data_IF_348960399364
#
_entry.id   IF_348960399364
#
_cell.length_a   1.000
_cell.length_b   1.000
_cell.length_c   1.000
_cell.angle_alpha   90.00
_cell.angle_beta   90.00
_cell.angle_gamma   90.00
#
_symmetry.space_group_name_H-M   'P 1'
#
loop_
_entity.id
_entity.type
_entity.pdbx_description
1 polymer ?
#
# COMPACT_ATOMS: atom_id res chain seq x y z
N UNK A 1 17.52 44.43 7.66
CA UNK A 1 18.55 44.23 8.73
C UNK A 1 19.74 43.58 7.52
N UNK A 2 21.19 43.83 7.57
CA UNK A 2 22.09 43.97 6.94
C UNK A 2 22.49 43.51 6.19
N UNK A 3 23.65 42.61 5.35
CA UNK A 3 24.49 41.62 5.02
C UNK A 3 25.82 41.69 5.34
N UNK A 4 25.82 40.86 6.42
CA UNK A 4 27.26 40.35 6.58
C UNK A 4 28.28 39.61 5.39
N UNK A 5 28.46 40.07 4.71
CA UNK A 5 28.66 39.77 3.33
C UNK A 5 30.94 39.52 4.00
N UNK A 6 31.39 39.12 4.49
CA UNK A 6 32.36 38.55 5.26
C UNK A 6 33.15 39.03 3.44
N UNK A 7 34.28 40.40 4.13
CA UNK A 7 35.26 40.92 2.90
C UNK A 7 36.63 39.38 3.14
N UNK A 8 36.80 38.49 1.99
CA UNK A 8 37.41 37.89 1.36
C UNK A 8 38.76 38.73 1.68
N UNK A 9 40.01 38.39 2.23
CA UNK A 9 41.44 39.08 1.96
C UNK A 9 41.71 39.16 0.40
N UNK A 10 41.98 40.23 -0.68
CA UNK A 10 42.60 39.79 -1.49
C UNK A 10 44.05 39.12 -1.68
N UNK A 11 43.82 38.47 -2.21
CA UNK A 11 45.30 37.82 -2.40
C UNK A 11 46.11 38.33 -3.32
N UNK A 12 47.42 38.38 -3.31
CA UNK A 12 48.44 39.32 -4.18
C UNK A 12 47.76 38.20 -5.22
N UNK A 13 47.86 38.50 -6.89
CA UNK A 13 48.37 38.25 -8.01
C UNK A 13 49.46 37.73 -8.05
N UNK A 14 50.34 36.68 -7.79
CA UNK A 14 51.38 36.15 -7.77
C UNK A 14 51.67 36.46 -9.26
N UNK A 15 52.57 36.59 -9.96
CA UNK A 15 52.99 36.67 -11.40
C UNK A 15 52.55 34.80 -12.20
N UNK A 16 52.84 35.50 -13.07
CA UNK A 16 51.79 34.48 -14.43
C UNK A 16 53.33 33.68 -14.43
N UNK A 17 53.74 32.67 -14.28
CA UNK A 17 54.68 31.68 -15.16
C UNK A 17 53.46 31.11 -16.23
N UNK A 18 54.13 31.49 -17.09
CA UNK A 18 53.88 30.67 -18.36
C UNK A 18 54.21 29.45 -18.63
N UNK A 19 53.07 28.48 -18.75
CA UNK A 19 54.11 26.87 -18.65
C UNK A 19 52.64 26.27 -18.09
N UNK A 20 51.31 25.56 -18.14
CA UNK A 20 50.43 24.73 -18.45
C UNK A 20 48.76 24.84 -18.99
N UNK A 21 49.09 24.43 -19.74
CA UNK A 21 47.65 23.96 -20.70
C UNK A 21 46.51 23.58 -19.61
N UNK A 22 46.60 24.33 -18.24
CA UNK A 22 44.90 23.86 -17.35
C UNK A 22 43.85 23.96 -17.67
N UNK A 23 43.41 22.20 -18.07
CA UNK A 23 42.38 21.80 -17.91
C UNK A 23 40.87 22.67 -16.99
N UNK A 24 40.51 23.24 -16.88
CA UNK A 24 39.70 23.50 -15.75
C UNK A 24 38.55 22.52 -15.56
N UNK A 25 38.72 21.26 -14.99
CA UNK A 25 38.00 21.02 -14.79
C UNK A 25 37.26 20.90 -14.08
N UNK A 26 35.94 20.97 -13.84
CA UNK A 26 34.69 21.05 -12.92
C UNK A 26 35.12 20.22 -11.86
N UNK A 27 35.11 20.39 -10.61
CA UNK A 27 34.95 19.83 -9.39
C UNK A 27 34.23 19.03 -8.71
N UNK A 28 32.82 19.42 -9.52
CA UNK A 28 31.70 18.97 -9.80
C UNK A 28 31.98 17.55 -10.94
N UNK A 29 31.78 16.35 -10.15
CA UNK A 29 31.60 15.13 -11.05
C UNK A 29 30.04 14.77 -11.68
N UNK A 30 29.77 15.40 -12.96
CA UNK A 30 28.57 14.71 -13.19
C UNK A 30 27.59 13.26 -12.23
N UNK A 31 27.02 13.44 -11.43
CA UNK A 31 26.45 12.23 -11.13
C UNK A 31 24.89 12.05 -12.28
N UNK A 32 24.35 10.61 -12.57
CA UNK A 32 23.07 9.98 -12.94
C UNK A 32 22.38 10.85 -11.79
N UNK A 33 21.02 11.45 -12.08
CA UNK A 33 20.22 11.11 -11.12
C UNK A 33 18.36 10.93 -12.06
N UNK A 34 18.42 9.82 -11.58
CA UNK A 34 16.85 9.36 -12.00
C UNK A 34 15.95 10.31 -11.46
N UNK A 35 15.68 10.76 -12.82
CA UNK A 35 14.28 11.40 -12.63
C UNK A 35 13.14 10.80 -13.18
N UNK A 36 12.39 10.32 -11.64
CA UNK A 36 11.25 9.30 -11.30
C UNK A 36 10.14 10.66 -11.33
N UNK A 37 8.70 10.15 -11.96
CA UNK A 37 8.07 10.91 -12.45
C UNK A 37 7.48 11.41 -10.86
N UNK A 38 7.15 12.57 -10.08
CA UNK A 38 6.87 12.84 -8.84
C UNK A 38 5.77 11.88 -7.62
N UNK A 39 5.06 11.60 -8.69
CA UNK A 39 3.56 10.74 -8.25
C UNK A 39 3.91 9.38 -8.19
N UNK A 40 4.69 8.77 -9.09
CA UNK A 40 5.74 7.45 -8.70
C UNK A 40 6.25 7.23 -7.51
N UNK A 41 7.52 7.88 -7.58
CA UNK A 41 8.37 8.30 -6.59
C UNK A 41 7.57 8.60 -5.01
N UNK A 42 6.79 9.26 -4.75
CA UNK A 42 5.89 9.71 -3.56
C UNK A 42 4.85 8.29 -3.23
N UNK A 43 4.82 7.38 -4.28
CA UNK A 43 3.88 6.22 -4.19
C UNK A 43 4.87 5.29 -3.56
N UNK A 44 4.26 4.43 -2.25
CA UNK A 44 5.38 3.58 -1.58
C UNK A 44 5.16 2.18 -2.31
N UNK A 45 3.98 1.99 -3.15
CA UNK A 45 4.82 0.47 -4.30
C UNK A 45 5.19 0.92 -5.13
N UNK A 46 5.31 2.06 -5.51
CA UNK A 46 6.45 3.08 -6.88
C UNK A 46 5.51 2.41 -8.01
N UNK A 47 3.84 2.71 -7.75
CA UNK A 47 2.57 2.39 -8.85
C UNK A 47 3.42 3.20 -10.34
N UNK A 48 3.34 2.53 -11.35
CA UNK A 48 3.77 3.22 -12.66
C UNK A 48 2.76 4.39 -13.12
N UNK A 49 2.27 4.98 -11.89
CA UNK A 49 1.03 6.02 -11.92
C UNK A 49 1.18 6.98 -13.47
N UNK A 50 2.42 7.26 -14.28
CA UNK A 50 2.57 8.17 -15.17
C UNK A 50 2.01 6.97 -16.47
N UNK A 51 2.61 5.91 -16.36
CA UNK A 51 2.14 5.01 -17.41
C UNK A 51 0.26 4.62 -17.62
N UNK A 52 0.04 4.54 -16.73
CA UNK A 52 -1.10 4.12 -16.12
C UNK A 52 -2.30 5.67 -16.76
N UNK A 53 -1.67 6.67 -16.69
CA UNK A 53 -2.15 7.91 -16.68
C UNK A 53 -1.99 7.97 -18.15
N UNK A 54 -0.83 7.81 -19.12
CA UNK A 54 -0.45 8.08 -20.49
C UNK A 54 -1.34 7.02 -21.54
N UNK A 55 -1.42 5.32 -20.91
CA UNK A 55 -2.68 4.65 -21.82
C UNK A 55 -3.91 4.98 -21.66
N UNK A 56 -4.27 5.70 -20.82
CA UNK A 56 -5.87 5.93 -20.70
C UNK A 56 -6.09 7.11 -21.60
N UNK A 57 -4.99 8.01 -21.35
CA UNK A 57 -5.10 9.49 -22.25
C UNK A 57 -4.66 9.02 -24.03
N UNK A 58 -3.91 8.00 -24.02
CA UNK A 58 -3.38 8.22 -25.45
C UNK A 58 -4.72 7.42 -26.41
N UNK A 59 -5.76 6.29 -25.76
CA UNK A 59 -6.25 5.87 -26.36
C UNK A 59 -7.23 6.18 -27.56
N UNK A 60 -7.44 7.16 -27.79
CA UNK A 60 -7.88 7.93 -29.13
C UNK A 60 -6.88 8.37 -29.90
N UNK A 61 -5.74 8.71 -29.41
CA UNK A 61 -4.53 8.51 -30.65
C UNK A 61 -3.95 7.52 -30.93
N UNK A 62 -3.90 6.29 -30.01
CA UNK A 62 -3.61 4.86 -30.88
C UNK A 62 -5.04 4.18 -30.95
N UNK A 63 -6.40 4.89 -31.28
CA UNK A 63 -7.09 4.10 -32.13
C UNK A 63 -7.58 2.91 -31.12
N UNK A 64 -7.71 3.25 -30.03
CA UNK A 64 -7.96 2.03 -29.01
C UNK A 64 -9.16 2.12 -28.57
N UNK A 65 -10.13 1.38 -28.10
CA UNK A 65 -11.51 1.23 -27.64
C UNK A 65 -10.79 1.72 -25.39
N UNK A 66 -11.85 2.75 -25.36
CA UNK A 66 -11.78 2.58 -23.91
C UNK A 66 -11.87 1.46 -23.26
N UNK A 67 -12.50 0.58 -23.17
CA UNK A 67 -12.34 -1.08 -22.26
C UNK A 67 -11.26 -1.04 -22.61
N UNK A 68 -10.30 -1.43 -23.32
CA UNK A 68 -8.60 -1.86 -23.73
C UNK A 68 -7.99 -0.68 -22.67
N UNK A 69 -8.01 0.34 -22.95
CA UNK A 69 -7.27 1.49 -22.10
C UNK A 69 -7.35 0.71 -20.92
N UNK A 70 -8.78 1.07 -20.26
CA UNK A 70 -9.07 0.43 -18.99
C UNK A 70 -8.37 -0.83 -18.40
N UNK A 71 -8.84 -1.91 -19.07
CA UNK A 71 -8.16 -3.24 -18.74
C UNK A 71 -6.48 -2.89 -19.13
N UNK A 72 -5.70 -2.54 -19.96
CA UNK A 72 -4.53 -2.03 -19.93
C UNK A 72 -3.95 -1.39 -18.54
N UNK A 73 -4.65 -0.39 -18.52
CA UNK A 73 -4.66 0.84 -16.83
C UNK A 73 -4.45 -0.11 -15.74
N UNK A 74 -5.43 -1.34 -15.77
CA UNK A 74 -5.40 -2.57 -14.99
C UNK A 74 -4.35 -3.40 -14.79
N UNK A 75 -4.00 -3.56 -15.66
CA UNK A 75 -2.85 -4.55 -15.43
C UNK A 75 -1.54 -4.04 -15.19
N UNK A 76 -1.29 -2.27 -15.53
CA UNK A 76 -0.36 -1.54 -15.22
C UNK A 76 -0.25 -1.70 -13.20
N UNK A 77 -1.68 -1.22 -12.98
CA UNK A 77 -1.48 -1.29 -11.61
C UNK A 77 -1.13 -2.87 -10.91
N UNK A 78 -1.32 -3.88 -11.29
CA UNK A 78 -1.61 -5.68 -10.84
C UNK A 78 0.21 -5.52 -11.02
N UNK A 79 0.84 -4.96 -11.13
CA UNK A 79 2.14 -5.05 -11.72
C UNK A 79 3.12 -5.02 -10.39
N UNK A 80 2.37 -4.20 -9.61
CA UNK A 80 2.98 -3.61 -8.01
C UNK A 80 2.02 -3.76 -6.84
N UNK A 81 0.34 -3.77 -7.33
CA UNK A 81 -0.66 -3.68 -6.35
C UNK A 81 -1.67 -4.67 -6.60
N UNK A 82 -1.77 -5.52 -5.78
CA UNK A 82 -3.32 -6.68 -6.13
C UNK A 82 -4.11 -6.13 -5.88
N UNK A 83 -4.50 -4.92 -4.95
CA UNK A 83 -5.66 -4.31 -4.50
C UNK A 83 -5.81 -2.74 -4.88
N UNK A 84 -6.04 -2.92 -6.21
CA UNK A 84 -6.32 -1.31 -7.08
C UNK A 84 -7.38 -0.82 -6.45
N UNK A 85 -8.67 -1.45 -6.00
CA UNK A 85 -9.75 -0.62 -5.58
C UNK A 85 -9.87 -0.42 -4.66
N UNK A 86 -9.06 -1.04 -3.55
CA UNK A 86 -8.93 -0.83 -2.02
C UNK A 86 -8.14 0.58 -1.84
N UNK A 87 -7.17 0.40 -2.47
CA UNK A 87 -5.99 1.49 -2.30
C UNK A 87 -6.85 2.92 -2.68
N UNK A 88 -7.42 2.51 -3.74
CA UNK A 88 -8.18 3.81 -4.69
C UNK A 88 -9.47 4.07 -3.32
N UNK A 89 -10.03 3.62 -2.57
CA UNK A 89 -11.00 4.23 -1.36
C UNK A 89 -9.87 4.68 -0.69
N UNK A 90 -9.03 4.00 0.22
CA UNK A 90 -8.19 4.10 1.33
C UNK A 90 -6.97 4.72 1.81
N UNK A 91 -6.28 4.15 -0.05
CA UNK A 91 -5.13 5.31 -0.03
C UNK A 91 -4.84 6.89 0.20
N UNK A 92 -3.88 7.32 1.62
CA UNK A 92 -3.63 9.38 1.77
C UNK A 92 -3.23 9.65 0.56
N UNK A 93 -3.33 8.72 -0.71
CA UNK A 93 -2.38 9.26 -1.72
C UNK A 93 -1.39 10.65 -2.08
N UNK A 94 -0.44 9.84 -1.28
CA UNK A 94 0.82 10.46 -1.53
C UNK A 94 1.28 11.45 -2.54
N UNK A 95 1.09 9.99 -3.43
CA UNK A 95 0.83 10.43 -4.97
C UNK A 95 0.51 11.74 -5.40
N UNK A 96 -0.44 12.46 -4.87
CA UNK A 96 -1.11 13.93 -5.42
C UNK A 96 -0.36 14.68 -4.77
N UNK A 97 0.04 14.38 -3.33
CA UNK A 97 0.77 15.66 -2.50
C UNK A 97 1.62 16.12 -3.19
N UNK A 98 2.73 15.31 -4.27
CA UNK A 98 3.96 15.47 -4.75
C UNK A 98 3.27 15.87 -6.27
N UNK A 99 2.46 15.76 -6.57
CA UNK A 99 1.91 16.01 -7.80
C UNK A 99 2.55 17.28 -8.27
N UNK A 100 3.07 17.05 -9.98
CA UNK A 100 4.10 18.71 -10.48
C UNK A 100 3.04 19.68 -10.82
N UNK A 101 1.50 19.27 -10.90
CA UNK A 101 -0.06 20.13 -11.12
C UNK A 101 -0.30 20.44 -9.93
N UNK A 102 0.18 20.64 -9.25
CA UNK A 102 0.07 21.42 -7.70
C UNK A 102 0.30 22.88 -7.90
N UNK A 103 1.38 22.84 -8.69
CA UNK A 103 1.49 24.28 -9.11
C UNK A 103 1.02 25.04 -10.23
N UNK A 104 -0.21 24.59 -10.65
CA UNK A 104 -0.86 25.19 -11.68
C UNK A 104 -2.54 25.34 -11.29
N UNK A 105 -3.27 24.49 -11.54
CA UNK A 105 -4.71 24.04 -11.26
C UNK A 105 -4.89 23.12 -9.93
N UNK A 106 -3.93 22.30 -9.55
CA UNK A 106 -4.11 21.09 -8.72
C UNK A 106 -3.90 19.92 -8.85
N UNK A 107 -3.55 19.05 -8.19
CA UNK A 107 -3.15 17.34 -8.48
C UNK A 107 -4.43 16.91 -9.55
N UNK A 108 -3.87 15.90 -10.23
CA UNK A 108 -4.52 15.23 -10.86
C UNK A 108 -5.21 14.13 -9.90
N UNK A 109 -6.64 13.92 -9.85
CA UNK A 109 -6.97 13.00 -8.85
C UNK A 109 -6.65 11.36 -9.05
N UNK A 110 -5.67 11.12 -9.38
CA UNK A 110 -4.71 9.81 -8.96
C UNK A 110 -5.74 8.75 -8.69
N UNK A 111 -6.13 9.06 -7.31
CA UNK A 111 -6.60 8.44 -6.38
C UNK A 111 -8.14 7.79 -6.97
N UNK A 112 -8.50 8.81 -7.52
CA UNK A 112 -10.15 8.71 -8.15
C UNK A 112 -10.14 8.00 -9.11
N UNK A 113 -8.63 7.72 -10.13
CA UNK A 113 -8.27 7.28 -11.25
C UNK A 113 -8.70 5.58 -11.01
N UNK A 114 -7.55 5.49 -9.73
CA UNK A 114 -7.07 4.08 -9.52
C UNK A 114 -8.30 3.37 -8.65
N UNK A 115 -8.94 4.28 -8.41
CA UNK A 115 -10.29 3.59 -7.66
C UNK A 115 -11.10 2.88 -8.94
N UNK A 116 -11.68 3.98 -10.03
CA UNK A 116 -12.40 3.77 -11.24
C UNK A 116 -11.71 2.24 -11.89
N UNK A 117 -10.16 2.08 -12.18
CA UNK A 117 -9.88 1.10 -12.67
C UNK A 117 -9.71 -0.33 -11.80
N UNK A 118 -9.60 -0.02 -10.33
CA UNK A 118 -9.88 -1.38 -9.58
C UNK A 118 -11.42 -1.63 -9.59
N UNK A 119 -12.25 -0.89 -9.60
CA UNK A 119 -13.57 -1.71 -9.76
C UNK A 119 -13.89 -2.09 -11.27
N UNK A 120 -13.36 -0.79 -12.01
CA UNK A 120 -13.39 -2.01 -13.71
C UNK A 120 -12.74 -3.26 -13.91
N UNK A 121 -12.33 -2.88 -12.67
CA UNK A 121 -11.45 -4.86 -13.17
C UNK A 121 -12.16 -5.92 -12.05
N UNK A 122 -12.99 -5.49 -11.40
CA UNK A 122 -13.77 -5.86 -10.77
C UNK A 122 -15.00 -6.41 -11.26
N UNK A 123 -15.50 -5.15 -11.80
CA UNK A 123 -17.12 -5.43 -13.04
C UNK A 123 -16.65 -6.35 -13.53
N UNK A 124 -15.80 -6.27 -14.40
CA UNK A 124 -14.56 -7.15 -15.95
C UNK A 124 -14.50 -8.51 -15.75
N UNK A 125 -14.38 -8.64 -13.80
CA UNK A 125 -13.90 -9.77 -13.85
C UNK A 125 -12.65 -10.08 -14.31
N UNK A 126 -11.52 -8.83 -14.31
CA UNK A 126 -10.60 -9.38 -14.67
C UNK A 126 -9.29 -10.14 -13.94
N UNK A 127 -8.71 -11.02 -14.30
CA UNK A 127 -7.68 -12.07 -13.63
C UNK A 127 -6.64 -11.48 -13.90
N UNK A 128 -5.69 -11.52 -12.61
CA UNK A 128 -4.20 -11.61 -12.68
C UNK A 128 -3.44 -12.87 -13.68
N UNK A 129 -2.33 -12.16 -14.05
CA UNK A 129 -1.15 -12.75 -15.03
C UNK A 129 -0.57 -13.28 -14.41
N UNK A 130 -0.23 -14.65 -14.33
CA UNK A 130 0.90 -15.41 -13.69
C UNK A 130 1.96 -15.09 -14.69
N UNK A 131 3.74 -15.07 -14.29
CA UNK A 131 4.70 -14.55 -14.79
C UNK A 131 5.19 -15.93 -15.28
N UNK A 132 5.03 -17.16 -14.94
CA UNK A 132 4.97 -18.27 -15.18
C UNK A 132 4.41 -19.56 -15.13
N UNK A 133 3.78 -20.38 -16.30
CA UNK A 133 3.24 -21.66 -15.92
C UNK A 133 4.07 -22.73 -15.10
N UNK A 134 5.11 -22.67 -14.91
CA UNK A 134 6.07 -23.25 -14.21
C UNK A 134 5.65 -23.59 -12.46
N UNK A 135 5.02 -24.89 -12.23
CA UNK A 135 4.56 -24.66 -10.71
C UNK A 135 6.33 -25.27 -9.79
N UNK A 136 6.29 -24.62 -8.70
CA UNK A 136 7.62 -24.55 -7.96
C UNK A 136 7.20 -25.40 -7.05
N UNK A 137 8.21 -26.53 -6.37
CA UNK A 137 8.21 -27.79 -5.42
C UNK A 137 8.16 -26.98 -3.70
N UNK A 138 8.52 -26.05 -4.18
CA UNK A 138 8.29 -25.15 -2.59
C UNK A 138 7.36 -24.61 -2.24
N UNK A 139 7.06 -25.16 -1.21
CA UNK A 139 5.69 -24.52 -0.20
C UNK A 139 6.04 -23.24 0.51
N UNK A 140 5.14 -22.52 0.76
CA UNK A 140 5.18 -20.90 1.12
C UNK A 140 3.96 -21.08 2.45
N UNK A 141 3.90 -20.88 3.25
CA UNK A 141 2.95 -19.99 4.19
C UNK A 141 3.40 -19.06 4.29
N UNK A 142 1.94 -18.56 4.82
CA UNK A 142 1.64 -16.78 4.94
C UNK A 142 1.28 -17.20 5.96
N UNK A 143 1.49 -15.97 7.59
CA UNK A 143 0.71 -15.97 8.65
C UNK A 143 -0.30 -14.32 8.66
N UNK A 144 -1.18 -14.73 8.37
CA UNK A 144 -1.67 -13.29 8.50
C UNK A 144 -2.55 -13.06 7.22
N UNK A 145 -3.96 -12.67 6.84
CA UNK A 145 -4.53 -12.43 5.54
C UNK A 145 -4.81 -11.08 5.60
N UNK A 146 -3.75 -10.16 5.81
CA UNK A 146 -3.87 -8.85 6.22
C UNK A 146 -2.95 -8.46 4.69
N UNK A 147 -3.34 -6.78 4.51
CA UNK A 147 -2.86 -6.65 2.66
C UNK A 147 -1.41 -6.86 2.52
N UNK A 148 -0.72 -6.97 3.57
CA UNK A 148 0.86 -7.75 3.42
C UNK A 148 0.98 -8.95 3.45
N UNK A 149 0.47 -9.96 3.98
CA UNK A 149 -0.24 -11.48 3.77
C UNK A 149 -0.48 -11.59 2.27
N UNK A 150 -1.76 -11.14 1.83
CA UNK A 150 -2.52 -11.13 1.04
C UNK A 150 -1.26 -10.51 -0.31
N UNK A 151 -0.92 -9.63 -0.73
CA UNK A 151 0.07 -9.06 -1.27
C UNK A 151 1.41 -9.89 -1.42
N UNK A 152 2.02 -10.78 -0.38
CA UNK A 152 3.06 -11.87 -0.54
C UNK A 152 2.04 -12.85 -1.35
N UNK A 153 0.89 -13.54 -1.27
CA UNK A 153 0.61 -14.10 -1.50
C UNK A 153 0.16 -14.62 -2.98
N UNK A 154 -0.22 -12.95 -3.43
CA UNK A 154 -0.09 -12.57 -4.95
C UNK A 154 1.05 -12.57 -5.77
N UNK A 155 2.35 -12.44 -4.86
CA UNK A 155 3.61 -12.12 -5.84
C UNK A 155 3.85 -13.67 -5.53
N UNK A 156 4.18 -14.07 -5.15
CA UNK A 156 4.15 -15.68 -5.08
C UNK A 156 3.73 -16.32 -5.57
N UNK A 157 2.18 -16.66 -5.88
CA UNK A 157 1.59 -17.31 -6.70
C UNK A 157 1.54 -16.66 -8.31
N UNK A 158 1.74 -15.78 -8.27
CA UNK A 158 2.35 -15.17 -9.64
C UNK A 158 3.64 -16.13 -10.09
N UNK A 159 4.33 -16.43 -9.59
CA UNK A 159 5.90 -16.69 -9.37
C UNK A 159 5.85 -18.04 -9.36
N UNK A 160 4.69 -18.82 -9.65
CA UNK A 160 4.33 -20.07 -9.70
C UNK A 160 4.48 -21.14 -8.30
N UNK A 161 5.22 -20.45 -7.15
CA UNK A 161 4.74 -20.79 -6.07
C UNK A 161 3.42 -21.43 -5.12
N UNK A 162 3.92 -22.71 -4.69
CA UNK A 162 2.62 -23.03 -3.59
C UNK A 162 2.38 -22.25 -2.09
N UNK A 163 0.97 -21.56 -2.44
CA UNK A 163 1.48 -20.44 -1.04
C UNK A 163 -0.18 -21.00 -0.28
N UNK A 164 0.29 -21.11 1.05
CA UNK A 164 -1.08 -21.34 2.08
C UNK A 164 -0.79 -19.78 3.00
N UNK A 165 -2.16 -19.27 2.99
CA UNK A 165 -2.65 -18.42 4.05
C UNK A 165 -3.22 -18.83 5.27
N UNK A 166 -2.14 -18.81 6.40
CA UNK A 166 -2.94 -18.83 7.50
C UNK A 166 -3.71 -17.40 8.44
N UNK A 167 -5.08 -17.77 8.93
CA UNK A 167 -5.66 -16.62 8.98
C UNK A 167 -6.04 -16.70 10.66
N UNK A 168 -5.89 -16.01 11.53
CA UNK A 168 -6.78 -16.37 12.71
C UNK A 168 -8.12 -16.12 12.94
N UNK A 169 -8.56 -15.24 12.41
CA UNK A 169 -10.24 -14.56 12.19
C UNK A 169 -11.27 -15.62 11.13
N UNK A 170 -12.49 -15.94 11.13
CA UNK A 170 -13.10 -16.05 10.22
C UNK A 170 -13.33 -15.70 8.96
N UNK A 171 -13.04 -14.57 9.03
CA UNK A 171 -12.63 -13.08 7.71
C UNK A 171 -11.25 -13.08 7.21
N UNK A 172 -10.89 -12.96 5.87
CA UNK A 172 -9.51 -12.38 5.66
C UNK A 172 -9.73 -10.64 5.43
N UNK A 173 -8.50 -9.84 5.43
CA UNK A 173 -8.44 -9.04 5.27
C UNK A 173 -7.67 -8.14 6.23
N UNK A 174 -7.61 -8.83 7.75
CA UNK A 174 -7.09 -8.25 8.48
C UNK A 174 -7.56 -6.41 9.10
N UNK A 175 -6.65 -5.77 9.18
CA UNK A 175 -7.05 -4.41 9.17
C UNK A 175 -7.81 -3.55 8.37
N UNK A 176 -8.04 -4.24 7.13
CA UNK A 176 -8.89 -3.68 5.70
C UNK A 176 -10.25 -4.02 6.69
N UNK A 177 -10.92 -5.14 6.81
CA UNK A 177 -12.00 -5.62 7.17
C UNK A 177 -12.00 -5.09 8.48
N UNK A 178 -11.06 -5.19 9.65
CA UNK A 178 -11.69 -5.23 10.76
C UNK A 178 -11.46 -3.77 11.68
N UNK A 179 -10.62 -3.09 11.24
CA UNK A 179 -10.10 -1.56 11.43
C UNK A 179 -10.27 -0.40 10.73
N UNK A 180 -11.37 -0.76 9.60
CA UNK A 180 -11.49 0.06 8.30
C UNK A 180 -13.53 -0.12 8.28
N UNK A 181 -14.26 1.41 8.73
CA UNK A 181 -15.23 0.79 8.85
C UNK A 181 -16.15 0.74 7.37
N UNK A 182 -17.55 -0.04 7.25
CA UNK A 182 -17.89 -0.36 5.74
C UNK A 182 -18.68 1.29 4.36
N UNK A 183 -18.32 2.39 5.36
CA UNK A 183 -18.81 3.38 4.63
C UNK A 183 -17.66 3.90 3.93
N UNK A 184 -16.44 3.97 4.29
CA UNK A 184 -15.24 3.53 3.89
C UNK A 184 -14.52 2.89 2.61
N UNK A 185 -14.54 1.39 3.21
CA UNK A 185 -14.15 0.28 2.72
C UNK A 185 -15.27 -1.01 2.46
N UNK A 186 -16.11 -0.99 1.17
CA UNK A 186 -17.35 -1.85 1.53
C UNK A 186 -16.97 -3.29 1.89
N UNK A 187 -17.28 -4.03 2.41
CA UNK A 187 -16.72 -5.48 2.31
C UNK A 187 -16.97 -6.07 1.26
N UNK A 188 -17.93 -6.43 0.40
CA UNK A 188 -17.72 -6.76 -1.12
C UNK A 188 -16.89 -6.43 -1.78
N UNK A 189 -16.50 -5.28 -1.79
CA UNK A 189 -15.06 -4.65 -2.73
C UNK A 189 -13.68 -5.67 -1.69
N UNK A 190 -13.56 -5.92 -1.00
CA UNK A 190 -12.39 -6.04 -0.30
C UNK A 190 -12.39 -7.80 -0.48
N UNK A 191 -13.35 -8.26 -0.28
CA UNK A 191 -13.74 -9.75 -0.66
C UNK A 191 -13.73 -10.11 -1.94
N UNK A 192 -14.09 -9.22 -3.12
CA UNK A 192 -14.04 -9.47 -4.22
C UNK A 192 -12.09 -9.11 -5.08
N UNK A 193 -11.52 -8.60 -4.36
CA UNK A 193 -10.34 -8.26 -4.75
C UNK A 193 -8.79 -9.37 -4.25
N UNK A 194 -10.00 -9.75 -2.60
CA UNK A 194 -9.06 -10.86 -2.13
C UNK A 194 -9.32 -12.41 -2.83
N UNK A 195 -10.50 -12.23 -3.24
CA UNK A 195 -10.92 -14.04 -4.20
C UNK A 195 -10.42 -13.71 -5.28
N UNK A 196 -10.05 -12.76 -6.01
CA UNK A 196 -9.16 -12.94 -7.11
C UNK A 196 -7.86 -13.23 -6.69
N UNK A 197 -7.02 -12.98 -5.79
CA UNK A 197 -5.80 -13.45 -5.53
C UNK A 197 -5.67 -15.46 -4.76
N UNK A 198 -7.21 -15.33 -4.68
CA UNK A 198 -7.30 -16.69 -3.74
C UNK A 198 -7.14 -17.46 -5.50
N UNK A 199 -8.14 -17.34 -6.37
CA UNK A 199 -8.59 -17.80 -7.74
C UNK A 199 -6.62 -17.78 -8.80
N UNK A 200 -6.19 -17.67 -7.84
CA UNK A 200 -4.65 -18.06 -8.59
C UNK A 200 -3.98 -18.97 -8.00
N UNK A 201 -4.61 -19.86 -7.07
CA UNK A 201 -4.70 -20.79 -6.37
C UNK A 201 -4.00 -20.98 -4.90
N UNK A 202 -3.77 -19.88 -4.56
CA UNK A 202 -3.38 -19.52 -3.07
C UNK A 202 -4.48 -20.55 -2.21
N UNK A 203 -4.29 -21.52 -1.14
CA UNK A 203 -5.07 -21.97 -0.34
C UNK A 203 -5.23 -21.36 0.79
N UNK A 204 -6.17 -21.21 1.18
CA UNK A 204 -7.22 -20.47 2.49
C UNK A 204 -6.83 -21.50 3.78
N UNK A 205 -6.92 -21.10 5.19
CA UNK A 205 -7.14 -22.02 6.25
C UNK A 205 -7.48 -20.65 7.08
N UNK A 206 -8.64 -20.65 7.14
CA UNK A 206 -9.51 -19.79 8.25
C UNK A 206 -9.15 -19.61 10.16
N UNK A 207 -9.84 -19.31 10.79
CA UNK A 207 -9.85 -19.60 12.05
C UNK A 207 -8.56 -20.14 12.64
N UNK A 208 -7.23 -20.21 12.13
CA UNK A 208 -6.65 -21.18 12.38
C UNK A 208 -4.99 -19.86 12.75
N UNK A 209 -5.16 -19.84 14.20
CA UNK A 209 -4.01 -18.37 15.09
C UNK A 209 -2.69 -19.16 15.39
N UNK A 210 -1.40 -19.03 14.47
CA UNK A 210 -0.30 -19.83 14.35
C UNK A 210 0.39 -19.22 16.16
N UNK A 211 0.94 -20.08 16.53
CA UNK A 211 1.29 -20.33 17.97
C UNK A 211 0.04 -20.70 18.88
N UNK A 212 -1.21 -20.76 18.94
CA UNK A 212 -2.04 -21.49 19.48
C UNK A 212 -2.51 -23.04 18.73
N UNK A 213 -3.30 -22.50 17.79
CA UNK A 213 -3.60 -23.91 16.78
C UNK A 213 -2.76 -24.30 16.14
N UNK A 214 -2.15 -24.02 15.67
CA UNK A 214 -0.57 -24.70 15.12
C UNK A 214 0.23 -23.72 15.69
N UNK A 215 1.72 -24.94 15.40
CA UNK A 215 2.68 -24.39 16.41
C UNK A 215 3.67 -24.00 15.02
N UNK A 216 4.77 -23.49 15.46
CA UNK A 216 5.72 -22.52 14.05
C UNK A 216 6.09 -23.60 14.09
N UNK A 217 6.82 -24.50 15.10
CA UNK A 217 7.60 -25.72 14.79
C UNK A 217 7.38 -26.67 13.76
N UNK A 218 5.97 -26.59 13.49
CA UNK A 218 5.35 -27.88 12.62
C UNK A 218 5.69 -26.66 11.11
N UNK A 219 5.33 -25.50 10.77
CA UNK A 219 5.06 -25.17 9.86
C UNK A 219 6.73 -24.94 9.43
N UNK A 220 7.42 -24.52 10.22
CA UNK A 220 8.85 -25.00 10.13
C UNK A 220 9.01 -26.55 9.11
N UNK A 221 8.90 -27.53 9.72
CA UNK A 221 8.75 -28.75 9.13
C UNK A 221 8.29 -28.59 7.65
N UNK A 222 7.09 -28.47 7.62
CA UNK A 222 6.47 -28.79 6.89
C UNK A 222 6.33 -27.82 5.44
N UNK A 223 6.81 -26.54 5.64
CA UNK A 223 6.94 -25.49 4.58
C UNK A 223 8.52 -24.87 4.40
N UNK A 224 8.62 -24.77 3.48
CA UNK A 224 10.17 -24.09 2.88
C UNK A 224 10.73 -22.59 3.04
N UNK A 225 9.56 -21.81 3.23
CA UNK A 225 9.71 -20.55 3.53
C UNK A 225 8.17 -19.99 4.61
N UNK A 226 8.47 -19.03 5.44
CA UNK A 226 7.19 -18.53 6.08
C UNK A 226 7.24 -17.14 5.86
N UNK A 227 6.07 -16.27 5.59
CA UNK A 227 6.34 -14.76 5.75
C UNK A 227 5.07 -14.62 7.06
N UNK A 228 5.20 -13.93 7.41
CA UNK A 228 4.69 -13.50 9.31
C UNK A 228 4.08 -12.33 8.81
N UNK A 229 2.78 -11.80 8.34
CA UNK A 229 2.16 -11.04 8.25
C UNK A 229 0.96 -10.61 9.16
N UNK A 230 0.79 -11.03 10.25
CA UNK A 230 0.07 -10.83 11.42
C UNK A 230 -0.55 -9.41 11.89
N UNK A 231 0.18 -8.26 11.44
CA UNK A 231 0.04 -6.78 12.12
C UNK A 231 0.35 -6.70 13.34
N UNK A 232 -1.23 -5.67 13.71
CA UNK A 232 -1.09 -4.82 15.03
C UNK A 232 -1.88 -4.82 15.78
N UNK A 233 -2.96 -6.11 16.29
CA UNK A 233 -4.23 -6.23 16.28
C UNK A 233 -4.42 -5.69 17.51
N UNK A 234 -3.86 -5.02 18.82
CA UNK A 234 -3.29 -4.32 20.02
C UNK A 234 -4.11 -3.33 20.30
N UNK A 235 -4.95 -2.74 21.15
CA UNK A 235 -4.91 -1.23 21.14
C UNK A 235 -3.52 -0.55 22.18
N UNK A 236 -3.87 0.64 21.99
CA UNK A 236 -2.87 0.75 23.36
C UNK A 236 -3.44 1.67 24.43
N UNK A 237 -2.91 1.51 25.35
CA UNK A 237 -3.69 1.73 27.10
C UNK A 237 -3.25 3.12 26.86
N UNK A 238 -3.48 3.88 27.88
CA UNK A 238 -3.09 5.26 28.39
C UNK A 238 -2.14 5.00 29.75
N UNK A 239 -2.36 3.90 30.59
CA UNK A 239 -2.01 3.84 31.54
C UNK A 239 -2.33 4.99 32.54
N UNK A 240 -3.80 5.50 32.84
CA UNK A 240 -4.14 5.78 33.69
C UNK A 240 -5.24 6.02 34.61
N UNK A 241 -5.67 6.06 35.38
CA UNK A 241 -6.64 5.75 36.65
C UNK A 241 -8.38 5.48 36.00
N UNK A 242 -8.83 4.43 36.08
CA UNK A 242 -9.90 3.88 35.43
C UNK A 242 -9.55 3.29 34.26
N UNK A 243 -8.92 3.33 33.51
CA UNK A 243 -8.72 2.72 32.07
C UNK A 243 -9.50 1.54 31.65
N UNK A 244 -9.47 0.74 32.94
CA UNK A 244 -10.16 -0.86 33.11
C UNK A 244 -11.60 -0.70 33.55
N UNK A 245 -12.39 0.90 33.15
CA UNK A 245 -13.52 0.37 33.51
C UNK A 245 -15.08 -0.24 32.56
N UNK A 246 -15.60 -0.70 32.53
CA UNK A 246 -16.42 -1.28 31.45
C UNK A 246 -16.54 -1.00 30.19
N UNK A 247 -17.17 0.14 30.31
CA UNK A 247 -17.42 1.16 29.42
C UNK A 247 -16.02 2.07 28.58
N UNK A 248 -14.56 1.47 29.00
CA UNK A 248 -13.24 2.10 28.05
C UNK A 248 -12.67 1.02 27.42
N UNK A 249 -12.68 1.30 26.10
CA UNK A 249 -12.54 0.27 25.05
C UNK A 249 -11.15 0.64 24.10
N UNK A 250 -10.63 0.08 23.38
CA UNK A 250 -9.33 0.89 22.44
C UNK A 250 -10.19 1.07 21.05
N UNK A 251 -9.81 1.69 20.60
CA UNK A 251 -9.96 2.16 19.09
C UNK A 251 -10.23 0.94 18.44
N UNK A 252 -9.38 0.50 18.40
CA UNK A 252 -9.26 -1.28 17.87
C UNK A 252 -10.07 -2.56 18.09
N UNK A 253 -10.64 -2.32 19.24
CA UNK A 253 -10.99 -3.00 19.71
C UNK A 253 -12.75 -2.99 19.69
N UNK A 254 -12.92 -1.55 19.73
CA UNK A 254 -14.05 -1.08 19.20
C UNK A 254 -14.48 -1.36 17.74
N UNK A 255 -13.63 -0.52 16.76
CA UNK A 255 -13.97 -1.01 15.62
C UNK A 255 -13.47 -2.35 14.96
N UNK A 256 -13.14 -3.32 15.76
CA UNK A 256 -13.03 -4.72 15.47
C UNK A 256 -14.26 -5.18 15.43
N UNK A 257 -14.78 -5.03 16.81
CA UNK A 257 -16.36 -5.35 17.16
C UNK A 257 -17.67 -5.04 16.44
N UNK A 258 -17.18 -3.69 15.94
CA UNK A 258 -18.56 -3.12 14.84
C UNK A 258 -18.58 -4.30 13.71
N UNK A 259 -17.05 -3.77 12.82
CA UNK A 259 -16.72 -4.28 11.73
C UNK A 259 -17.19 -5.83 11.86
N UNK A 260 -17.27 -6.86 13.38
CA UNK A 260 -17.33 -8.04 13.33
C UNK A 260 -18.87 -8.16 13.37
N UNK A 261 -19.43 -7.43 13.33
CA UNK A 261 -21.35 -7.10 12.89
C UNK A 261 -21.67 -7.01 14.67
N UNK A 262 -21.41 -7.31 15.45
CA UNK A 262 -20.99 -6.91 16.99
C UNK A 262 -21.76 -5.73 17.57
N UNK A 263 -23.07 -6.23 17.95
CA UNK A 263 -23.89 -4.73 18.78
C UNK A 263 -22.96 -4.28 19.87
N UNK A 264 -22.69 -2.66 20.16
CA UNK A 264 -21.58 -2.59 21.11
C UNK A 264 -22.38 -1.25 21.69
N UNK A 265 -22.93 -1.21 22.70
CA UNK A 265 -23.52 -0.10 24.07
C UNK A 265 -22.51 1.03 23.92
N UNK A 266 -22.44 1.81 23.54
CA UNK A 266 -21.82 3.23 23.45
C UNK A 266 -22.07 4.30 24.51
N UNK A 267 -23.35 4.35 24.91
CA UNK A 267 -24.65 5.25 25.84
C UNK A 267 -24.52 6.31 25.33
N UNK A 268 -25.16 7.28 25.72
CA UNK A 268 -25.57 9.38 24.67
C UNK A 268 -24.52 9.98 24.81
N UNK A 269 -23.20 9.82 25.68
CA UNK A 269 -22.32 10.91 25.89
C UNK A 269 -21.20 9.91 25.35
N UNK A 270 -20.33 10.02 24.11
CA UNK A 270 -19.06 9.99 23.40
C UNK A 270 -17.84 10.66 23.50
N UNK A 271 -16.71 9.69 24.35
CA UNK A 271 -15.63 11.02 24.37
C UNK A 271 -14.77 10.00 23.43
N UNK A 272 -13.96 10.23 22.67
CA UNK A 272 -12.82 9.67 21.48
C UNK A 272 -11.65 10.65 21.98
N UNK A 273 -10.18 9.70 22.22
CA UNK A 273 -9.19 9.58 22.91
C UNK A 273 -8.45 9.26 21.49
N UNK A 274 -7.58 10.33 20.72
CA UNK A 274 -6.87 10.69 19.88
C UNK A 274 -7.22 11.47 18.53
N UNK A 275 -6.19 11.51 17.46
CA UNK A 275 -6.26 12.29 16.26
C UNK A 275 -5.89 11.42 15.04
N UNK A 276 -5.38 10.15 15.03
CA UNK A 276 -5.29 9.88 13.90
C UNK A 276 -6.56 9.11 13.09
N UNK A 277 -6.28 8.50 12.18
CA UNK A 277 -7.09 7.58 11.35
C UNK A 277 -8.19 6.82 11.94
N UNK A 278 -7.40 5.86 13.03
CA UNK A 278 -8.70 4.84 14.21
C UNK A 278 -9.80 6.26 14.85
N UNK A 279 -9.18 7.01 15.46
CA UNK A 279 -10.03 8.08 16.04
C UNK A 279 -11.17 8.43 14.80
N UNK A 280 -10.88 8.90 14.16
CA UNK A 280 -11.88 9.69 12.91
C UNK A 280 -12.89 8.79 12.43
N UNK A 281 -12.20 7.23 12.27
CA UNK A 281 -13.38 6.14 12.16
C UNK A 281 -13.94 5.81 13.25
N UNK A 282 -13.42 5.54 14.19
CA UNK A 282 -14.87 5.36 16.07
C UNK A 282 -15.26 6.67 16.27
N UNK A 283 -15.08 7.76 15.71
CA UNK A 283 -16.15 8.83 16.07
C UNK A 283 -17.52 8.84 14.98
N UNK A 284 -17.04 8.49 13.98
CA UNK A 284 -18.21 8.57 12.95
C UNK A 284 -19.07 7.38 12.47
#
# INVERSE_FOLDING_TARGET
>A
MAKLVKKKKKRKLGGFSAGSTGKIESPLRPYGVDKYPPCGNACPNHNPIRKMLMTIQKAEELEKSNDRAFEEAFYIFLEKTPFPSVCGRVCPHPCETDCNRNQKEGSVRINKVERFIGDYGLEKKLAPKKLTDEIKSQKIAVIGSGPGGMTCAYHLARNGFKVTVFEAFPKTGGMLRYGIPDYRLPADILDAEINRILDMGVELKLNTAVGYDIMMDDLRKEYDAIFIGIGAHKGYKLRVEGEDAENVMTGTDFLHRINAGETVDIGDNVVVIGGGDTAIDAAR
#
